data_IF_754270623397
#
_entry.id   IF_754270623397
#
_cell.length_a   1.000
_cell.length_b   1.000
_cell.length_c   1.000
_cell.angle_alpha   90.00
_cell.angle_beta   90.00
_cell.angle_gamma   90.00
#
_symmetry.space_group_name_H-M   'P 1'
#
loop_
_entity.id
_entity.type
_entity.pdbx_description
1 polymer ?
#
# COMPACT_ATOMS: atom_id res chain seq x y z
N UNK A 1 -0.44 -41.67 6.52
CA UNK A 1 -0.23 -40.40 7.25
C UNK A 1 0.78 -40.36 7.95
N UNK A 2 1.82 -39.76 7.31
CA UNK A 2 3.15 -39.71 8.21
C UNK A 2 3.02 -38.34 9.21
N UNK A 3 3.34 -38.87 10.71
CA UNK A 3 3.22 -38.18 11.88
C UNK A 3 4.33 -36.95 11.15
N UNK A 4 3.85 -35.76 11.58
CA UNK A 4 4.80 -34.85 11.29
C UNK A 4 6.73 -34.85 12.18
N UNK A 5 7.20 -35.35 11.71
CA UNK A 5 8.82 -35.15 12.26
C UNK A 5 8.82 -34.21 12.85
N UNK A 6 9.16 -34.46 14.95
CA UNK A 6 9.63 -33.36 15.45
C UNK A 6 9.84 -32.17 15.72
N UNK A 7 10.89 -32.10 14.80
CA UNK A 7 11.39 -30.74 14.04
C UNK A 7 10.44 -29.60 13.18
N UNK A 8 9.38 -30.29 12.10
CA UNK A 8 9.01 -29.77 12.09
C UNK A 8 8.06 -28.97 12.94
N UNK A 9 7.07 -29.58 13.70
CA UNK A 9 6.56 -29.13 14.86
C UNK A 9 6.81 -28.11 15.55
N UNK A 10 8.37 -27.92 15.66
CA UNK A 10 9.11 -27.15 16.77
C UNK A 10 9.04 -25.92 15.82
N UNK A 11 9.35 -25.62 14.41
CA UNK A 11 9.58 -24.31 13.33
C UNK A 11 8.40 -24.17 13.03
N UNK A 12 7.20 -24.59 13.29
CA UNK A 12 5.81 -24.15 13.45
C UNK A 12 5.47 -23.31 14.38
N UNK A 13 5.28 -24.30 15.74
CA UNK A 13 5.46 -23.10 16.87
C UNK A 13 6.08 -22.14 17.03
N UNK A 14 7.24 -21.97 16.46
CA UNK A 14 8.69 -20.89 16.72
C UNK A 14 8.43 -19.67 15.60
N UNK A 15 7.83 -20.55 14.40
CA UNK A 15 6.92 -18.85 13.68
C UNK A 15 5.78 -18.55 14.00
N UNK A 16 5.10 -19.23 15.07
CA UNK A 16 3.68 -18.70 15.52
C UNK A 16 4.37 -17.64 16.29
N UNK A 17 5.20 -17.98 17.16
CA UNK A 17 5.47 -17.08 18.73
C UNK A 17 5.76 -15.70 18.16
N UNK A 18 7.05 -15.82 16.92
CA UNK A 18 7.64 -14.64 16.41
C UNK A 18 6.52 -13.60 15.72
N UNK A 19 5.69 -14.63 14.80
CA UNK A 19 4.58 -13.86 13.96
C UNK A 19 3.32 -12.62 14.65
N UNK A 20 3.52 -12.54 15.97
CA UNK A 20 3.14 -11.64 17.04
C UNK A 20 3.50 -10.38 16.86
N UNK A 21 5.38 -10.25 17.10
CA UNK A 21 6.32 -9.01 17.32
C UNK A 21 6.21 -8.29 15.58
N UNK A 22 6.53 -9.38 14.45
CA UNK A 22 6.74 -9.01 13.80
C UNK A 22 4.87 -8.14 12.99
N UNK A 23 4.54 -8.24 13.31
CA UNK A 23 2.89 -8.00 12.84
C UNK A 23 3.11 -6.83 13.73
N UNK A 24 3.44 -6.82 14.99
CA UNK A 24 3.18 -5.17 15.63
C UNK A 24 3.87 -4.25 15.61
N UNK A 25 5.00 -4.48 15.47
CA UNK A 25 6.55 -3.46 15.01
C UNK A 25 6.54 -3.27 13.47
N UNK A 26 5.59 -4.00 12.53
CA UNK A 26 5.62 -3.65 11.15
C UNK A 26 4.04 -2.97 11.34
N UNK A 27 3.31 -3.01 12.29
CA UNK A 27 2.03 -2.15 12.24
C UNK A 27 2.76 -0.62 13.10
N UNK A 28 3.91 -0.74 14.06
CA UNK A 28 4.43 0.37 14.52
C UNK A 28 4.90 1.29 13.18
N UNK A 29 5.90 0.46 12.82
CA UNK A 29 6.67 1.04 11.36
C UNK A 29 5.45 1.55 10.21
N UNK A 30 4.90 1.04 9.78
CA UNK A 30 3.73 1.75 9.06
C UNK A 30 2.97 3.12 9.18
N UNK A 31 2.78 3.24 10.55
CA UNK A 31 2.12 4.38 11.26
C UNK A 31 3.04 5.24 11.32
N UNK A 32 4.23 5.48 11.62
CA UNK A 32 5.09 6.29 11.74
C UNK A 32 5.04 6.89 10.64
N UNK A 33 6.12 5.90 9.15
CA UNK A 33 5.78 6.30 8.22
C UNK A 33 4.98 7.26 7.17
N UNK A 34 3.51 6.82 7.74
CA UNK A 34 2.22 7.32 7.58
C UNK A 34 2.10 8.86 7.55
N UNK A 35 2.72 9.12 8.86
CA UNK A 35 2.76 10.61 8.93
C UNK A 35 4.20 11.05 8.87
N UNK A 36 4.56 10.81 7.89
CA UNK A 36 6.51 11.04 7.26
C UNK A 36 6.13 11.73 6.00
N UNK A 37 6.85 12.62 5.65
CA UNK A 37 6.83 13.15 3.91
C UNK A 37 7.42 12.46 3.16
N UNK A 38 7.42 11.91 2.45
CA UNK A 38 8.88 10.65 1.63
C UNK A 38 9.58 11.37 1.26
N UNK A 39 10.87 10.52 1.73
CA UNK A 39 12.37 10.90 1.62
C UNK A 39 12.63 12.13 2.94
N UNK A 40 11.92 12.14 4.05
CA UNK A 40 12.30 13.25 4.74
C UNK A 40 12.34 12.68 5.81
N UNK A 41 13.54 12.04 6.30
CA UNK A 41 13.95 11.64 7.82
C UNK A 41 13.80 13.02 8.76
N UNK A 42 14.01 12.83 10.13
CA UNK A 42 13.67 13.41 11.05
C UNK A 42 14.98 13.78 11.36
N UNK A 43 15.02 15.25 11.82
CA UNK A 43 16.55 15.45 12.58
C UNK A 43 16.94 15.43 14.01
N UNK A 44 18.53 14.86 13.74
CA UNK A 44 18.43 14.66 14.84
C UNK A 44 18.60 15.33 15.78
N UNK A 45 18.14 15.65 17.45
CA UNK A 45 18.93 16.66 18.37
C UNK A 45 20.80 16.27 18.58
N UNK A 46 21.32 16.80 18.60
CA UNK A 46 22.62 16.81 19.24
C UNK A 46 22.69 16.05 20.66
N UNK A 47 21.52 17.22 21.14
CA UNK A 47 22.02 17.02 23.02
C UNK A 47 20.54 16.13 23.52
N UNK A 48 20.26 14.71 22.49
CA UNK A 48 19.58 14.13 22.64
C UNK A 48 20.13 12.30 22.77
N UNK A 49 20.12 11.67 23.82
CA UNK A 49 19.87 10.11 23.57
C UNK A 49 19.59 9.56 22.59
N UNK A 50 20.17 8.85 21.63
CA UNK A 50 20.14 7.73 20.75
C UNK A 50 18.22 7.28 20.31
N UNK A 51 18.26 6.58 21.30
CA UNK A 51 17.26 5.43 22.13
C UNK A 51 15.55 6.82 22.36
N UNK A 52 16.14 7.94 22.51
CA UNK A 52 15.23 9.29 22.68
C UNK A 52 14.47 10.10 21.70
N UNK A 53 15.55 10.15 20.25
CA UNK A 53 15.91 10.57 19.32
C UNK A 53 14.30 10.09 18.33
N UNK A 54 13.56 10.95 17.66
CA UNK A 54 12.29 10.79 17.23
C UNK A 54 13.12 9.77 15.80
N UNK A 55 12.50 8.49 15.56
CA UNK A 55 12.32 7.76 14.51
C UNK A 55 11.82 7.74 13.31
N UNK A 56 12.05 8.35 12.49
CA UNK A 56 13.69 7.23 11.66
C UNK A 56 14.46 8.84 11.00
N UNK A 57 15.61 8.61 11.39
CA UNK A 57 16.67 9.55 11.35
C UNK A 57 17.28 10.00 10.22
N UNK A 58 17.65 8.76 9.40
CA UNK A 58 18.49 7.91 8.77
C UNK A 58 17.67 6.92 7.73
N UNK A 59 18.21 6.00 6.36
CA UNK A 59 17.99 5.20 6.11
C UNK A 59 18.62 3.84 6.67
N UNK A 60 19.13 3.73 7.24
CA UNK A 60 19.80 2.72 8.34
C UNK A 60 18.64 2.65 9.30
N UNK A 61 18.41 3.78 9.77
CA UNK A 61 17.36 3.42 10.93
C UNK A 61 16.01 2.17 10.41
N UNK A 62 15.77 3.10 8.69
CA UNK A 62 14.92 2.33 8.37
C UNK A 62 15.07 0.27 7.94
N UNK A 63 16.70 0.15 8.04
CA UNK A 63 16.80 -0.93 6.81
C UNK A 63 18.24 -1.04 7.37
N UNK A 64 18.28 -1.57 8.96
CA UNK A 64 19.19 -1.65 9.61
C UNK A 64 20.17 -2.78 9.09
N UNK A 65 19.82 -3.76 8.68
CA UNK A 65 20.97 -4.82 8.12
C UNK A 65 20.78 -4.70 6.37
N UNK A 66 20.26 -3.32 5.94
CA UNK A 66 20.59 -2.95 4.18
C UNK A 66 19.68 -3.69 3.56
N UNK A 67 19.51 -3.21 2.68
CA UNK A 67 18.38 -3.35 1.41
C UNK A 67 17.86 -4.66 1.16
N UNK A 68 18.99 -5.41 1.03
CA UNK A 68 18.81 -6.87 0.20
C UNK A 68 18.28 -7.42 1.38
N UNK A 69 18.85 -8.06 2.88
CA UNK A 69 18.51 -8.47 4.14
C UNK A 69 17.06 -8.23 3.98
N UNK A 70 16.57 -6.82 3.84
CA UNK A 70 15.38 -6.41 4.50
C UNK A 70 14.20 -7.09 3.67
N UNK A 71 14.66 -7.24 2.01
CA UNK A 71 13.96 -7.50 1.01
C UNK A 71 13.68 -9.23 1.29
N UNK A 72 14.78 -9.57 1.59
CA UNK A 72 14.94 -11.72 2.20
C UNK A 72 13.94 -11.42 3.32
N UNK A 73 14.00 -10.79 4.20
CA UNK A 73 13.08 -10.85 5.58
C UNK A 73 11.77 -10.82 5.20
N UNK A 74 11.55 -9.38 4.87
CA UNK A 74 9.84 -9.18 4.01
C UNK A 74 9.35 -10.27 3.18
N UNK A 75 10.26 -10.58 2.54
CA UNK A 75 9.68 -12.01 1.59
C UNK A 75 9.42 -12.63 2.47
N UNK A 76 10.11 -13.32 3.00
CA UNK A 76 10.16 -14.72 4.04
C UNK A 76 8.63 -14.44 4.42
N UNK A 77 8.54 -12.89 5.63
CA UNK A 77 7.48 -13.33 6.18
C UNK A 77 5.92 -12.47 5.33
N UNK A 78 6.41 -12.22 4.47
CA UNK A 78 5.26 -11.73 3.21
C UNK A 78 4.58 -13.31 2.74
N UNK A 79 5.34 -14.59 2.87
CA UNK A 79 5.30 -16.08 1.82
C UNK A 79 4.35 -16.35 3.02
N UNK A 80 2.99 -16.84 3.03
CA UNK A 80 1.83 -17.69 3.65
C UNK A 80 2.11 -19.00 3.67
N UNK A 81 3.37 -19.66 3.32
CA UNK A 81 3.59 -20.71 3.21
C UNK A 81 4.38 -20.81 4.93
N UNK A 82 5.18 -19.48 5.15
CA UNK A 82 6.03 -19.41 6.32
C UNK A 82 5.37 -18.92 7.44
N UNK A 83 4.28 -18.77 7.38
CA UNK A 83 3.23 -17.45 8.83
C UNK A 83 2.29 -18.76 9.51
N UNK A 84 2.33 -20.12 9.01
CA UNK A 84 1.63 -21.44 9.27
C UNK A 84 0.26 -21.06 9.28
N UNK A 85 0.20 -20.78 7.80
CA UNK A 85 -1.35 -20.50 8.02
C UNK A 85 -2.00 -18.86 8.31
N UNK A 86 -1.11 -18.14 9.40
CA UNK A 86 -1.75 -17.00 9.47
C UNK A 86 -1.29 -15.93 8.47
N UNK A 87 -2.77 -15.42 7.80
CA UNK A 87 -2.80 -14.49 6.62
C UNK A 87 -2.34 -13.30 6.57
N UNK A 88 -2.62 -12.90 8.04
CA UNK A 88 -2.76 -11.45 8.84
C UNK A 88 -0.97 -11.06 8.75
N UNK A 89 0.58 -12.27 9.40
CA UNK A 89 1.31 -11.74 9.23
C UNK A 89 2.42 -11.46 7.41
N UNK A 90 1.50 -12.21 6.93
CA UNK A 90 1.85 -11.72 5.34
C UNK A 90 1.22 -10.73 5.06
N UNK A 91 0.09 -10.34 5.15
CA UNK A 91 -0.32 -9.26 4.39
C UNK A 91 0.10 -7.82 5.15
N UNK A 92 0.58 -7.95 6.43
CA UNK A 92 1.26 -6.79 7.07
C UNK A 92 2.86 -6.47 7.14
N UNK A 93 2.96 -7.62 6.42
CA UNK A 93 4.66 -7.63 5.88
C UNK A 93 4.57 -6.64 4.46
N UNK A 94 3.43 -7.10 4.01
CA UNK A 94 3.51 -6.92 2.17
C UNK A 94 3.04 -5.27 2.62
N UNK A 95 2.10 -5.18 3.39
CA UNK A 95 1.88 -3.45 3.83
C UNK A 95 3.53 -2.45 4.66
N UNK A 96 3.72 -3.41 5.15
CA UNK A 96 5.00 -2.81 5.50
C UNK A 96 5.93 -2.42 4.12
N UNK A 97 6.13 -3.44 3.60
CA UNK A 97 7.42 -3.50 2.08
C UNK A 97 6.33 -2.50 1.35
N UNK A 98 5.13 -2.14 0.97
CA UNK A 98 4.45 -1.36 0.33
C UNK A 98 4.84 0.26 1.11
N UNK A 99 4.75 0.51 2.33
CA UNK A 99 4.83 1.99 2.82
C UNK A 99 6.37 2.31 3.11
N UNK A 100 7.21 1.43 3.14
CA UNK A 100 8.38 1.68 3.06
C UNK A 100 8.95 2.11 1.18
N UNK A 101 8.24 1.14 0.31
CA UNK A 101 8.64 1.65 -0.85
C UNK A 101 8.15 3.11 -1.20
N UNK A 102 6.93 3.49 -0.50
CA UNK A 102 6.12 4.84 -0.99
C UNK A 102 7.21 5.72 -0.32
N UNK A 103 7.77 5.40 0.79
CA UNK A 103 8.39 6.26 1.77
C UNK A 103 10.17 6.62 1.27
N UNK A 104 10.79 5.66 1.18
CA UNK A 104 12.42 5.20 0.66
C UNK A 104 12.32 4.73 -0.57
N UNK A 105 12.30 5.42 -1.49
CA UNK A 105 12.63 5.74 -2.95
C UNK A 105 13.26 4.69 -4.06
N UNK A 106 14.80 4.58 -3.09
CA UNK A 106 16.33 3.83 -3.40
C UNK A 106 15.67 2.65 -2.87
N UNK A 107 14.82 2.00 -1.65
CA UNK A 107 14.06 0.67 -1.69
C UNK A 107 13.11 0.27 -2.63
N UNK A 108 11.91 1.33 -2.77
CA UNK A 108 11.24 0.66 -4.05
C UNK A 108 11.92 0.24 -5.19
N UNK A 109 13.16 0.79 -6.28
CA UNK A 109 13.84 0.58 -6.97
C UNK A 109 14.45 -1.06 -6.64
N UNK A 110 15.20 -1.01 -5.26
CA UNK A 110 15.63 -2.41 -4.87
C UNK A 110 14.66 -4.01 -5.43
N UNK A 111 13.38 -3.35 -4.68
CA UNK A 111 12.18 -4.21 -4.77
C UNK A 111 11.69 -4.94 -6.46
N UNK A 112 12.37 -3.59 -7.16
CA UNK A 112 12.15 -3.76 -8.42
C UNK A 112 13.44 -4.49 -9.64
N UNK A 113 14.13 -5.16 -8.42
CA UNK A 113 15.23 -5.92 -9.04
C UNK A 113 15.00 -7.18 -9.49
N UNK A 114 15.03 -8.06 -10.35
CA UNK A 114 14.73 -9.32 -10.85
C UNK A 114 15.02 -10.59 -9.03
N UNK A 115 14.35 -11.26 -8.55
CA UNK A 115 13.45 -11.93 -9.35
C UNK A 115 11.87 -11.20 -8.98
N UNK A 116 11.60 -10.27 -8.31
CA UNK A 116 10.44 -9.53 -8.72
C UNK A 116 9.64 -10.23 -7.48
N UNK A 117 9.97 -11.13 -6.86
CA UNK A 117 9.25 -11.93 -5.35
C UNK A 117 8.43 -11.41 -5.05
N UNK A 118 9.17 -9.90 -3.98
CA UNK A 118 8.15 -9.06 -3.31
C UNK A 118 7.63 -8.21 -3.75
N UNK A 119 7.85 -7.66 -4.49
CA UNK A 119 7.18 -6.54 -5.71
C UNK A 119 6.39 -6.36 -6.19
N UNK A 120 5.89 -8.28 -6.94
CA UNK A 120 4.73 -9.00 -8.08
C UNK A 120 4.25 -10.05 -8.07
N UNK A 121 5.11 -10.90 -8.05
CA UNK A 121 4.78 -12.42 -8.25
C UNK A 121 4.01 -12.97 -6.73
N UNK A 122 4.89 -12.69 -5.71
CA UNK A 122 4.16 -13.27 -4.17
C UNK A 122 2.58 -12.49 -4.20
N UNK A 123 2.93 -10.92 -4.41
CA UNK A 123 1.21 -10.27 -4.14
C UNK A 123 0.67 -11.13 -4.80
N UNK A 124 1.14 -11.02 -6.46
CA UNK A 124 -0.04 -11.73 -7.53
C UNK A 124 -0.56 -13.38 -6.87
N UNK A 125 0.13 -13.88 -6.46
CA UNK A 125 0.05 -15.32 -5.73
C UNK A 125 -1.30 -15.20 -4.80
N UNK A 126 -0.92 -13.84 -4.08
CA UNK A 126 -1.93 -14.18 -2.97
C UNK A 126 -2.96 -13.55 -3.29
N UNK A 127 -2.95 -12.17 -4.17
CA UNK A 127 -4.37 -11.98 -5.00
C UNK A 127 -5.48 -12.99 -5.41
N UNK A 128 -4.29 -14.56 -6.43
CA UNK A 128 -5.32 -15.13 -6.71
C UNK A 128 -5.65 -16.09 -5.41
N UNK A 129 -4.93 -16.43 -4.47
CA UNK A 129 -5.27 -17.19 -3.77
C UNK A 129 -6.77 -16.46 -2.76
N UNK A 130 -6.55 -15.32 -2.29
CA UNK A 130 -7.94 -14.92 -1.43
C UNK A 130 -8.96 -14.30 -2.48
N UNK A 131 -8.88 -14.46 -3.95
CA UNK A 131 -9.84 -14.81 -5.02
C UNK A 131 -10.78 -16.18 -5.24
N UNK A 132 -9.91 -16.84 -5.18
CA UNK A 132 -10.07 -18.46 -4.98
C UNK A 132 -10.74 -19.12 -3.75
N UNK A 133 -10.81 -18.53 -2.57
CA UNK A 133 -11.65 -19.10 -1.43
C UNK A 133 -13.06 -19.21 -2.04
N UNK A 134 -13.62 -20.39 -1.91
CA UNK A 134 -15.24 -20.55 -2.96
C UNK A 134 -16.69 -19.55 -1.81
N UNK A 135 -15.94 -18.86 -0.55
CA UNK A 135 -16.70 -18.64 -0.04
C UNK A 135 -16.96 -16.88 -0.49
N UNK A 136 -16.33 -16.33 -1.57
CA UNK A 136 -16.68 -14.96 -2.03
C UNK A 136 -18.13 -14.98 -2.78
N UNK A 137 -18.51 -16.29 -3.88
CA UNK A 137 -19.57 -16.76 -4.38
C UNK A 137 -20.32 -17.04 -3.44
N UNK A 138 -20.33 -17.61 -2.40
CA UNK A 138 -21.65 -18.04 -1.72
C UNK A 138 -22.01 -17.59 -0.57
N UNK A 139 -20.61 -16.20 -0.55
CA UNK A 139 -20.88 -15.13 0.96
C UNK A 139 -22.31 -14.39 0.57
N UNK A 140 -23.59 -14.62 1.04
CA UNK A 140 -24.54 -14.06 0.92
C UNK A 140 -24.50 -12.72 2.05
N UNK A 141 -23.52 -12.34 2.30
CA UNK A 141 -23.23 -11.04 2.79
C UNK A 141 -22.28 -9.70 2.09
N UNK A 142 -22.77 -8.56 1.51
CA UNK A 142 -22.17 -8.00 1.15
C UNK A 142 -20.46 -7.36 1.67
N UNK A 143 -21.35 -7.50 2.99
CA UNK A 143 -20.39 -6.89 4.51
C UNK A 143 -19.37 -7.55 4.66
N UNK A 144 -19.13 -8.90 4.28
CA UNK A 144 -17.83 -9.81 4.27
C UNK A 144 -17.15 -9.85 3.30
N UNK A 145 -17.77 -9.30 2.02
CA UNK A 145 -16.87 -9.60 0.76
C UNK A 145 -16.16 -8.52 0.73
N UNK A 146 -16.38 -6.81 1.16
CA UNK A 146 -15.48 -5.75 1.70
C UNK A 146 -14.46 -6.40 2.76
N UNK A 147 -15.16 -6.82 3.80
CA UNK A 147 -13.80 -7.02 4.78
C UNK A 147 -12.62 -7.49 3.89
N UNK A 148 -13.13 -8.91 3.31
CA UNK A 148 -12.29 -9.36 2.65
C UNK A 148 -11.38 -8.90 1.58
N UNK A 149 -11.99 -7.76 0.80
CA UNK A 149 -11.27 -6.81 -0.39
C UNK A 149 -10.23 -5.74 0.61
N UNK A 150 -11.03 -5.16 1.94
CA UNK A 150 -9.76 -4.18 2.38
C UNK A 150 -8.87 -5.22 3.16
N UNK A 151 -8.70 -6.16 3.26
CA UNK A 151 -8.19 -6.88 4.20
C UNK A 151 -6.64 -7.44 3.27
N UNK A 152 -6.87 -8.12 2.67
CA UNK A 152 -6.59 -9.41 1.79
C UNK A 152 -6.15 -8.62 0.27
N UNK A 153 -7.02 -8.16 -0.69
CA UNK A 153 -6.80 -7.31 -1.89
C UNK A 153 -5.91 -5.68 -1.65
N UNK A 154 -6.80 -5.00 -0.80
CA UNK A 154 -5.63 -3.43 -0.62
C UNK A 154 -4.64 -3.37 -0.17
N UNK A 155 -3.84 -4.06 0.66
CA UNK A 155 -2.15 -4.19 1.00
C UNK A 155 -1.50 -4.68 -0.34
N UNK A 156 -1.66 -5.77 -1.53
CA UNK A 156 -1.44 -6.12 -2.65
C UNK A 156 -1.57 -5.42 -2.88
N UNK A 157 -2.28 -4.61 -3.55
CA UNK A 157 -2.80 -3.25 -4.50
C UNK A 157 -1.67 -2.14 -4.27
N UNK A 158 -1.57 -2.26 -2.49
CA UNK A 158 -0.95 -0.70 -2.11
C UNK A 158 1.18 -1.13 -2.77
N UNK A 159 1.29 -2.49 -2.65
CA UNK A 159 2.84 -2.49 -2.90
C UNK A 159 3.15 -2.37 -4.32
N UNK A 160 2.18 -2.94 -5.74
CA UNK A 160 2.35 -2.21 -6.68
C UNK A 160 1.96 -1.20 -7.02
N UNK A 161 1.08 0.02 -6.26
CA UNK A 161 1.04 1.42 -6.85
C UNK A 161 2.27 1.86 -6.37
N UNK A 162 2.76 1.60 -4.95
CA UNK A 162 3.67 2.12 -4.08
C UNK A 162 5.16 1.98 -5.39
N UNK A 163 5.36 0.84 -6.03
CA UNK A 163 5.91 0.59 -6.65
C UNK A 163 6.22 1.38 -8.57
N UNK A 164 4.53 1.69 -8.92
CA UNK A 164 4.45 2.37 -10.15
C UNK A 164 4.89 3.65 -10.18
N UNK A 165 4.41 4.21 -8.70
CA UNK A 165 4.46 5.79 -8.43
C UNK A 165 6.18 6.16 -8.23
N UNK A 166 6.89 5.16 -8.16
CA UNK A 166 8.69 4.75 -8.00
C UNK A 166 9.02 5.13 -9.06
N UNK A 167 8.64 4.42 -9.49
CA UNK A 167 9.62 4.05 -11.19
C UNK A 167 8.92 3.74 -12.46
N UNK A 168 8.12 4.28 -12.99
CA UNK A 168 7.04 3.86 -13.80
C UNK A 168 7.54 3.21 -14.98
N UNK A 169 9.09 3.29 -15.33
CA UNK A 169 9.63 2.58 -16.86
C UNK A 169 10.20 1.51 -16.16
N UNK A 170 10.83 1.39 -14.70
CA UNK A 170 11.18 0.14 -14.17
C UNK A 170 10.26 -0.71 -13.90
N UNK A 171 8.86 -0.33 -13.80
CA UNK A 171 7.61 -0.90 -13.46
C UNK A 171 7.05 -1.76 -14.47
N UNK A 172 7.20 -0.81 -15.73
CA UNK A 172 6.84 -1.68 -16.84
C UNK A 172 7.57 -2.76 -17.29
N UNK A 173 8.98 -2.35 -17.10
CA UNK A 173 10.18 -3.21 -17.47
C UNK A 173 9.79 -4.42 -16.73
N UNK A 174 9.47 -4.77 -15.58
CA UNK A 174 9.42 -6.02 -14.35
C UNK A 174 8.55 -6.53 -15.03
N UNK A 175 6.99 -6.03 -15.49
CA UNK A 175 5.71 -6.05 -16.00
C UNK A 175 6.21 -7.32 -17.25
N UNK A 176 6.62 -6.14 -18.21
CA UNK A 176 7.03 -6.85 -19.52
C UNK A 176 7.87 -8.46 -19.32
N UNK A 177 9.36 -8.41 -18.63
CA UNK A 177 9.99 -9.48 -18.15
C UNK A 177 9.19 -10.41 -17.60
N UNK A 178 7.94 -10.50 -16.99
CA UNK A 178 7.03 -11.09 -16.18
C UNK A 178 5.98 -11.43 -16.84
N UNK A 179 5.76 -10.99 -18.06
CA UNK A 179 4.40 -11.14 -18.72
C UNK A 179 3.90 -12.57 -18.96
N UNK A 180 4.28 -13.38 -19.27
CA UNK A 180 4.12 -14.76 -19.14
C UNK A 180 3.42 -15.45 -17.97
N UNK A 181 4.11 -15.43 -16.71
CA UNK A 181 3.40 -15.28 -15.39
C UNK A 181 2.15 -14.71 -15.43
N UNK A 182 2.20 -13.26 -15.53
CA UNK A 182 1.53 -11.95 -15.04
C UNK A 182 0.57 -12.20 -15.63
N UNK A 183 0.21 -12.43 -17.12
CA UNK A 183 -1.06 -12.23 -17.78
C UNK A 183 -2.28 -12.93 -17.48
N UNK A 184 -1.99 -14.36 -17.09
CA UNK A 184 -2.97 -15.61 -16.75
C UNK A 184 -3.31 -15.08 -15.36
N UNK A 185 -2.72 -14.58 -14.98
CA UNK A 185 -3.18 -14.45 -13.34
C UNK A 185 -3.97 -13.13 -13.08
N UNK A 186 -3.92 -11.66 -13.97
CA UNK A 186 -4.45 -10.70 -14.39
C UNK A 186 -5.78 -11.04 -15.02
N UNK A 187 -5.72 -11.74 -15.64
CA UNK A 187 -7.02 -12.39 -16.69
C UNK A 187 -7.84 -13.20 -16.12
N UNK A 188 -7.68 -14.09 -15.21
CA UNK A 188 -8.05 -14.91 -14.09
C UNK A 188 -9.24 -14.07 -12.98
N UNK A 189 -8.10 -13.06 -12.24
CA UNK A 189 -8.46 -12.03 -11.32
C UNK A 189 -9.47 -11.42 -11.52
N UNK A 190 -9.27 -10.65 -12.65
CA UNK A 190 -10.26 -9.76 -13.34
C UNK A 190 -11.74 -10.27 -13.76
N UNK A 191 -11.47 -12.15 -14.67
CA UNK A 191 -12.74 -12.64 -14.75
C UNK A 191 -13.85 -12.81 -12.93
N UNK A 192 -12.93 -13.02 -12.09
CA UNK A 192 -13.72 -13.62 -10.83
C UNK A 192 -14.02 -11.99 -10.22
N UNK A 193 -13.04 -10.99 -10.13
CA UNK A 193 -13.31 -9.86 -9.63
C UNK A 193 -14.74 -9.29 -10.60
N UNK A 194 -15.40 -9.40 -11.89
CA UNK A 194 -16.25 -9.43 -12.48
C UNK A 194 -17.55 -9.75 -12.25
N UNK A 195 -17.38 -11.01 -11.26
CA UNK A 195 -18.54 -11.48 -10.80
C UNK A 195 -19.18 -11.11 -9.09
N UNK A 196 -18.14 -10.55 -8.67
CA UNK A 196 -18.56 -9.92 -7.41
C UNK A 196 -19.72 -8.50 -7.87
N UNK A 197 -20.35 -7.99 -6.55
CA UNK A 197 -21.67 -7.67 -6.09
C UNK A 197 -20.95 -5.69 -6.26
N UNK A 198 -21.08 -4.69 -7.64
CA UNK A 198 -20.87 -3.41 -7.53
C UNK A 198 -20.91 -2.82 -6.52
N UNK A 199 -19.79 -1.87 -5.43
CA UNK A 199 -19.20 -1.27 -6.53
C UNK A 199 -17.73 -0.78 -6.21
N UNK A 200 -17.36 -1.61 -5.28
CA UNK A 200 -16.08 -1.67 -4.18
C UNK A 200 -14.95 -1.37 -5.34
N UNK A 201 -14.68 -2.51 -6.15
CA UNK A 201 -13.51 -2.87 -6.94
C UNK A 201 -13.68 -2.20 -8.86
N UNK A 202 -14.10 -0.84 -8.91
CA UNK A 202 -14.16 -1.11 -10.46
C UNK A 202 -13.15 -0.17 -10.81
N UNK A 203 -12.35 0.56 -9.58
CA UNK A 203 -11.29 1.22 -9.79
C UNK A 203 -10.23 0.46 -9.91
N UNK A 204 -9.88 -0.76 -8.84
CA UNK A 204 -9.25 -1.82 -9.26
C UNK A 204 -8.69 -2.76 -10.29
N UNK A 205 -10.28 -3.20 -10.61
CA UNK A 205 -10.29 -3.66 -12.04
C UNK A 205 -9.58 -2.57 -13.10
N UNK A 206 -10.05 -1.25 -13.04
CA UNK A 206 -9.14 -1.01 -14.56
C UNK A 206 -7.91 -0.50 -14.23
N UNK A 207 -7.45 -0.76 -12.79
CA UNK A 207 -5.87 -1.04 -12.35
C UNK A 207 -5.07 -2.23 -12.85
N UNK A 208 -5.88 -2.96 -12.81
CA UNK A 208 -5.70 -4.61 -13.39
C UNK A 208 -5.59 -4.96 -14.72
N UNK A 209 -6.66 -4.11 -15.51
CA UNK A 209 -6.48 -4.22 -16.73
C UNK A 209 -5.04 -3.13 -17.39
N UNK A 210 -4.85 -2.29 -16.57
CA UNK A 210 -4.30 -1.20 -16.62
C UNK A 210 -2.51 -2.12 -16.93
N UNK A 211 -2.37 -3.16 -16.14
CA UNK A 211 -1.14 -3.97 -16.00
C UNK A 211 -0.84 -4.49 -16.97
N UNK A 212 -2.11 -5.18 -17.19
CA UNK A 212 -2.01 -6.75 -18.10
C UNK A 212 -1.76 -5.63 -19.46
N UNK A 213 -2.52 -4.31 -19.97
CA UNK A 213 -1.80 -3.77 -20.94
C UNK A 213 -0.29 -3.10 -21.04
N UNK A 214 -0.06 -2.52 -19.85
CA UNK A 214 1.56 -2.17 -19.54
C UNK A 214 2.69 -3.49 -19.66
N UNK A 215 1.95 -5.14 -19.46
CA UNK A 215 3.11 -6.38 -19.35
C UNK A 215 2.97 -6.40 -21.39
N UNK A 216 1.85 -6.49 -21.72
CA UNK A 216 1.76 -6.53 -23.53
C UNK A 216 2.50 -5.02 -23.93
N UNK A 217 3.20 -4.36 -23.25
CA UNK A 217 4.43 -3.13 -23.73
C UNK A 217 5.44 -3.89 -24.73
N UNK A 218 5.67 -3.26 -25.63
CA UNK A 218 7.37 -3.36 -26.42
C UNK A 218 8.15 -1.83 -26.18
N UNK A 219 9.28 -2.16 -26.03
CA UNK A 219 10.12 -1.36 -25.44
C UNK A 219 10.47 -0.68 -27.09
N UNK A 220 10.55 0.55 -27.62
CA UNK A 220 11.14 1.44 -29.22
C UNK A 220 12.42 1.12 -28.80
N UNK A 221 13.13 0.48 -30.13
CA UNK A 221 13.79 0.87 -30.63
C UNK A 221 15.01 2.53 -30.53
N UNK A 222 13.97 2.75 -30.89
CA UNK A 222 14.50 4.32 -30.67
C UNK A 222 14.76 5.15 -29.58
N UNK A 223 13.08 5.10 -29.09
CA UNK A 223 13.34 6.10 -28.08
C UNK A 223 13.75 5.79 -26.72
N UNK A 224 14.11 4.18 -26.85
CA UNK A 224 14.14 3.47 -25.52
C UNK A 224 12.77 3.34 -24.43
N UNK A 225 11.71 3.84 -24.72
CA UNK A 225 10.37 3.82 -23.91
C UNK A 225 9.09 2.72 -24.44
N UNK A 226 8.41 2.51 -23.40
CA UNK A 226 7.16 1.88 -23.90
C UNK A 226 6.33 2.06 -25.00
N UNK A 227 6.07 1.59 -25.65
CA UNK A 227 4.51 1.28 -26.57
C UNK A 227 3.84 0.47 -26.47
N UNK A 228 2.57 1.03 -25.28
CA UNK A 228 1.36 0.56 -25.46
C UNK A 228 0.08 -0.36 -26.32
N UNK A 229 0.47 -1.77 -27.01
CA UNK A 229 -0.31 -1.70 -28.49
C UNK A 229 -1.82 -1.33 -28.23
N UNK A 230 -2.51 -1.21 -29.74
CA UNK A 230 -3.28 -0.56 -29.82
C UNK A 230 -4.76 -1.70 -29.14
N UNK A 231 -4.51 -2.65 -29.19
CA UNK A 231 -5.60 -3.61 -28.58
C UNK A 231 -5.78 -3.53 -26.97
N UNK A 232 -4.77 -3.16 -26.44
CA UNK A 232 -4.47 -2.65 -24.88
C UNK A 232 -5.20 -1.57 -24.57
N UNK A 233 -4.66 -0.29 -24.89
CA UNK A 233 -4.91 0.78 -25.03
C UNK A 233 -6.31 1.34 -24.21
N UNK A 234 -7.09 0.75 -24.84
CA UNK A 234 -8.11 1.17 -23.71
C UNK A 234 -8.11 0.29 -22.30
N UNK A 235 -7.77 -0.53 -21.79
CA UNK A 235 -7.71 -0.84 -20.51
C UNK A 235 -6.73 0.52 -20.14
N UNK A 236 -5.36 0.19 -20.31
CA UNK A 236 -4.48 1.28 -20.08
C UNK A 236 -5.23 2.90 -20.02
N UNK A 237 -6.09 3.58 -21.04
CA UNK A 237 -6.73 4.61 -20.59
C UNK A 237 -7.82 4.58 -19.51
N UNK A 238 -8.52 3.42 -19.15
CA UNK A 238 -9.52 3.20 -17.92
C UNK A 238 -8.42 3.18 -16.52
N UNK A 239 -7.38 3.09 -16.64
CA UNK A 239 -6.48 2.52 -15.23
C UNK A 239 -5.87 4.28 -15.13
N UNK A 240 -5.57 4.80 -16.19
CA UNK A 240 -5.41 5.91 -16.41
C UNK A 240 -5.94 7.26 -15.52
N UNK A 241 -7.40 7.04 -16.38
CA UNK A 241 -8.21 7.74 -15.32
C UNK A 241 -8.69 7.59 -14.31
N UNK A 242 -8.74 6.56 -14.00
CA UNK A 242 -8.56 6.30 -12.12
C UNK A 242 -7.37 6.79 -11.24
N UNK A 243 -6.31 6.82 -11.47
CA UNK A 243 -5.09 7.33 -11.11
C UNK A 243 -5.57 9.07 -11.15
N UNK A 244 -5.71 9.26 -12.13
CA UNK A 244 -5.69 11.27 -12.65
C UNK A 244 -6.83 11.30 -11.75
N UNK A 245 -8.25 10.99 -11.81
CA UNK A 245 -9.32 10.83 -10.46
C UNK A 245 -8.82 11.49 -9.25
N UNK A 246 -8.22 9.84 -8.53
CA UNK A 246 -7.23 10.39 -7.38
C UNK A 246 -6.53 11.10 -7.10
N UNK A 247 -5.70 11.70 -8.23
CA UNK A 247 -4.70 12.97 -7.99
C UNK A 247 -5.35 14.37 -8.37
N UNK A 248 -6.85 13.82 -8.66
CA UNK A 248 -7.76 15.28 -9.07
C UNK A 248 -8.14 15.38 -7.32
N UNK A 249 -8.56 14.68 -6.57
CA UNK A 249 -8.98 14.83 -5.49
C UNK A 249 -7.97 15.16 -4.48
N UNK A 250 -6.70 14.94 -4.57
CA UNK A 250 -5.48 15.32 -3.93
C UNK A 250 -5.35 17.01 -4.37
N UNK A 251 -4.85 17.35 -5.31
CA UNK A 251 -5.05 18.57 -5.76
C UNK A 251 -6.18 19.65 -5.30
N UNK A 252 -7.56 19.06 -5.08
CA UNK A 252 -8.72 19.99 -4.80
C UNK A 252 -8.52 19.70 -3.33
N UNK A 253 -7.80 19.15 -2.72
CA UNK A 253 -7.51 19.45 -1.03
C UNK A 253 -6.47 19.95 -0.54
N UNK A 254 -5.19 19.95 -1.43
CA UNK A 254 -3.75 20.91 -1.67
C UNK A 254 -4.92 22.43 -1.96
N UNK A 255 -5.50 22.79 -2.83
CA UNK A 255 -5.76 24.10 -3.18
C UNK A 255 -7.02 24.29 -1.82
N UNK A 256 -7.61 23.91 -0.93
CA UNK A 256 -8.09 23.84 0.19
C UNK A 256 -7.53 23.73 1.25
N UNK A 257 -6.23 23.31 1.20
CA UNK A 257 -5.31 23.67 2.66
C UNK A 257 -4.08 25.08 1.61
N UNK A 258 -4.33 25.39 0.87
CA UNK A 258 -3.30 26.47 0.76
C UNK A 258 -4.05 27.53 1.21
N UNK A 259 -5.62 28.27 0.96
CA UNK A 259 -5.84 29.23 1.82
C UNK A 259 -5.71 28.97 3.38
N UNK A 260 -5.86 28.47 4.08
CA UNK A 260 -5.64 27.74 5.49
C UNK A 260 -4.04 28.14 5.92
N UNK A 261 -2.96 27.62 5.11
CA UNK A 261 -1.67 27.42 5.42
C UNK A 261 -1.18 29.15 5.33
N UNK A 262 -1.75 30.13 4.75
CA UNK A 262 -1.80 31.50 4.43
C UNK A 262 -2.57 32.16 5.74
N UNK A 263 -3.33 31.73 6.62
CA UNK A 263 -3.95 32.18 7.82
C UNK A 263 -3.15 32.19 9.52
N UNK A 264 -1.81 32.36 9.01
CA UNK A 264 -1.13 32.20 10.55
C UNK A 264 -1.68 32.07 12.07
N UNK A 265 -1.84 31.63 13.21
CA UNK A 265 -2.23 31.46 14.55
C UNK A 265 -2.64 32.53 15.17
N UNK A 266 -3.72 33.05 15.97
CA UNK A 266 -3.55 33.23 17.00
C UNK A 266 -5.49 33.35 17.54
N UNK A 267 -5.32 32.43 18.53
CA UNK A 267 -6.42 32.52 19.94
C UNK A 267 -6.93 31.31 20.22
N UNK A 268 -6.67 31.13 21.81
CA UNK A 268 -6.47 29.64 22.26
C UNK A 268 -8.62 29.57 22.89
N UNK A 269 -9.03 31.11 22.82
CA UNK A 269 -10.72 31.00 22.99
C UNK A 269 -11.60 30.74 21.78
N UNK A 270 -12.16 29.67 21.47
CA UNK A 270 -13.00 29.21 20.29
C UNK A 270 -14.31 29.66 20.79
N UNK A 271 -14.64 31.15 20.52
CA UNK A 271 -16.07 31.08 20.94
C UNK A 271 -17.49 30.47 19.95
N UNK A 272 -17.93 29.07 20.75
CA UNK A 272 -19.17 28.83 20.64
C UNK A 272 -19.89 29.57 19.28
N UNK A 273 -19.82 29.78 18.49
CA UNK A 273 -20.88 30.84 17.82
C UNK A 273 -21.42 29.72 16.31
N UNK A 274 -22.54 29.26 16.95
CA UNK A 274 -23.70 29.34 16.26
C UNK A 274 -23.54 29.61 14.84
N UNK A 275 -23.95 29.07 13.59
CA UNK A 275 -24.26 29.59 12.09
C UNK A 275 -23.60 28.90 11.27
N UNK A 276 -21.74 28.69 11.38
CA UNK A 276 -21.43 28.40 9.97
C UNK A 276 -21.59 26.61 9.80
N UNK A 277 -21.90 25.82 8.99
CA UNK A 277 -22.07 24.61 8.45
C UNK A 277 -20.81 23.32 7.42
N UNK A 278 -19.87 25.05 7.77
CA UNK A 278 -18.44 24.75 7.32
C UNK A 278 -17.25 24.04 8.21
N UNK A 279 -16.53 22.98 8.13
CA UNK A 279 -15.50 22.78 9.05
C UNK A 279 -15.04 23.89 9.36
N UNK A 280 -13.93 24.21 9.91
CA UNK A 280 -13.01 25.15 10.18
C UNK A 280 -11.46 24.47 10.75
N UNK A 281 -10.58 24.42 9.46
CA UNK A 281 -9.06 23.81 9.86
C UNK A 281 -8.60 25.07 10.25
N UNK A 282 -7.62 24.67 11.26
CA UNK A 282 -7.00 25.62 12.19
C UNK A 282 -5.25 24.82 12.25
N UNK A 283 -4.43 25.27 11.61
CA UNK A 283 -2.91 24.89 11.71
C UNK A 283 -2.48 25.54 13.57
N UNK A 284 -1.45 24.33 14.23
CA UNK A 284 -1.25 24.55 15.27
C UNK A 284 0.01 25.01 14.84
N UNK A 285 0.79 26.36 15.30
CA UNK A 285 1.78 27.05 14.82
C UNK A 285 3.07 26.11 15.88
N UNK A 286 2.94 25.11 16.75
CA UNK A 286 3.97 24.44 17.67
C UNK A 286 4.33 23.30 16.56
N UNK A 287 3.66 22.96 16.22
CA UNK A 287 4.18 21.31 15.81
C UNK A 287 3.64 20.92 14.40
N UNK A 288 3.42 21.74 13.48
CA UNK A 288 2.96 21.44 11.96
C UNK A 288 1.78 20.77 11.84
N UNK A 289 1.09 20.64 12.09
CA UNK A 289 -0.40 19.43 12.79
C UNK A 289 -1.36 20.41 12.21
N UNK A 290 -2.24 19.94 11.31
CA UNK A 290 -3.94 20.53 11.21
C UNK A 290 -4.44 19.93 12.00
N UNK A 291 -5.34 21.01 12.65
CA UNK A 291 -6.28 20.33 13.66
C UNK A 291 -7.56 20.92 12.52
N UNK A 292 -8.83 20.12 13.15
CA UNK A 292 -10.02 20.27 12.66
C UNK A 292 -10.89 20.88 13.30
N UNK A 293 -11.24 21.44 13.67
CA UNK A 293 -12.51 22.01 14.77
C UNK A 293 -14.07 22.15 14.03
N UNK A 294 -14.81 21.29 14.04
CA UNK A 294 -16.46 20.89 13.90
C UNK A 294 -17.17 19.41 14.27
N UNK A 295 -17.83 19.39 14.51
CA UNK A 295 -18.86 18.41 14.67
C UNK A 295 -19.05 17.49 13.18
N UNK A 296 -19.21 17.74 12.38
CA UNK A 296 -19.02 17.22 10.98
C UNK A 296 -18.06 16.62 10.84
N UNK A 297 -16.40 16.52 10.82
CA UNK A 297 -15.28 15.98 10.77
C UNK A 297 -15.67 14.56 11.40
N UNK A 298 -16.14 14.73 12.52
CA UNK A 298 -15.97 13.32 13.17
C UNK A 298 -16.77 12.02 12.03
N UNK A 299 -17.42 12.19 11.26
CA UNK A 299 -18.07 11.53 9.71
C UNK A 299 -17.21 11.00 9.27
N UNK A 300 -16.11 12.12 8.46
CA UNK A 300 -15.31 11.33 7.49
C UNK A 300 -14.11 10.96 8.01
N UNK A 301 -13.74 10.78 9.40
CA UNK A 301 -12.74 10.33 10.01
C UNK A 301 -13.42 8.47 10.42
N UNK A 302 -14.34 8.70 10.91
CA UNK A 302 -15.06 7.65 11.53
C UNK A 302 -15.34 6.71 10.40
N UNK A 303 -15.92 7.44 9.06
CA UNK A 303 -16.22 6.37 8.07
C UNK A 303 -15.21 5.62 7.23
N UNK A 304 -13.82 5.96 7.86
CA UNK A 304 -12.56 4.67 7.56
C UNK A 304 -11.91 4.10 8.96
N UNK A 305 -12.70 4.30 9.60
CA UNK A 305 -12.25 3.27 11.32
C UNK A 305 -13.59 2.48 11.52
N UNK A 306 -15.07 3.02 10.74
CA UNK A 306 -15.83 1.95 10.64
C UNK A 306 -16.44 1.61 9.36
N UNK A 307 -15.87 0.90 8.84
CA UNK A 307 -16.35 0.01 7.66
C UNK A 307 -15.71 -1.47 7.75
#
# INVERSE_FOLDING_TARGET
MDDPTDEESLNVAYHALLSVPVILFSQLIIRVLADLTRNKFRNAKPDQMPDTQPWPLCPSDLLPNGMQTTIEGLSFWGDKRYTSGDPISSIVTLDLAANLASFHTPFARELMRPPYTLSLLQPLAQLEESIMVPSLSEMKSPRMSCLIYEREILPVVGIIEAVLYCDRDGFIEMLVNTKDTVLPVIERLTSRLALLPPPVWGSHMALLEGFAAMAKATKDPQTGGFIIPDSATKGFNRAKAVVENRLFDIRSTFEVMLPVRKGGCWNIDCPNSSGSSMPKLRLCGQCDLLRYCGQKVRVIFLQFLIC
#
